data_IF_501612753645
#
_entry.id   IF_501612753645
#
_cell.length_a   1.000
_cell.length_b   1.000
_cell.length_c   1.000
_cell.angle_alpha   90.00
_cell.angle_beta   90.00
_cell.angle_gamma   90.00
#
_symmetry.space_group_name_H-M   'P 1'
#
loop_
_entity.id
_entity.type
_entity.pdbx_description
1 polymer ?
#
# COMPACT_ATOMS: atom_id res chain seq x y z
N UNK A 1 4.43 -2.34 12.99
CA UNK A 1 5.49 -1.30 12.09
C UNK A 1 5.81 -2.28 10.49
N UNK A 2 7.25 -3.48 10.31
CA UNK A 2 7.12 -3.97 9.29
C UNK A 2 5.90 -4.58 8.85
N UNK A 3 5.40 -5.49 9.35
CA UNK A 3 4.10 -5.85 9.01
C UNK A 3 3.02 -5.13 8.59
N UNK A 4 2.74 -4.26 9.37
CA UNK A 4 1.73 -3.11 8.49
C UNK A 4 1.91 -2.64 7.49
N UNK A 5 3.13 -2.43 7.03
CA UNK A 5 3.64 -2.29 6.09
C UNK A 5 3.90 -3.21 4.79
N UNK A 6 3.76 -4.29 5.40
CA UNK A 6 3.12 -5.54 4.46
C UNK A 6 2.11 -5.59 3.96
N UNK A 7 0.93 -5.58 5.29
CA UNK A 7 -0.66 -5.32 4.72
C UNK A 7 -1.03 -4.11 3.79
N UNK A 8 -0.09 -3.60 4.23
CA UNK A 8 -0.50 -2.24 3.58
C UNK A 8 -0.03 -2.06 2.09
N UNK A 9 1.41 -3.22 1.68
CA UNK A 9 1.83 -3.41 0.28
C UNK A 9 0.44 -4.23 -0.21
N UNK A 10 -0.20 -5.21 0.61
CA UNK A 10 -1.32 -6.28 0.33
C UNK A 10 -2.41 -5.45 -0.11
N UNK A 11 -2.96 -4.94 0.82
CA UNK A 11 -4.42 -4.36 0.81
C UNK A 11 -4.63 -3.02 0.36
N UNK A 12 -3.41 -2.00 0.64
CA UNK A 12 -3.84 -0.79 0.14
C UNK A 12 -3.70 0.18 1.37
N UNK A 13 -3.24 1.30 1.70
CA UNK A 13 -2.83 2.33 2.01
C UNK A 13 -4.00 2.12 3.44
N UNK A 14 -4.68 2.44 4.39
CA UNK A 14 -5.59 2.64 5.48
C UNK A 14 -5.83 3.81 4.97
N UNK A 15 -6.90 4.18 4.41
CA UNK A 15 -7.35 5.91 4.24
C UNK A 15 -8.04 6.17 5.68
N UNK A 16 -7.10 6.65 6.63
CA UNK A 16 -7.75 6.91 8.34
C UNK A 16 -8.13 8.45 7.66
N UNK A 17 -7.78 8.96 6.61
CA UNK A 17 -8.03 10.52 6.40
C UNK A 17 -9.27 10.59 5.82
N UNK A 18 -9.58 10.12 4.88
CA UNK A 18 -10.41 10.10 4.16
C UNK A 18 -12.22 9.46 3.58
N UNK A 19 -12.72 9.80 4.44
CA UNK A 19 -14.36 9.95 4.62
C UNK A 19 -15.19 9.92 2.86
N UNK A 20 -14.73 10.29 2.27
CA UNK A 20 -15.40 9.56 0.84
C UNK A 20 -14.87 8.30 0.15
N UNK A 21 -13.34 7.89 0.89
CA UNK A 21 -13.48 6.18 -0.35
C UNK A 21 -14.12 5.03 0.27
N UNK A 22 -14.70 5.33 1.75
CA UNK A 22 -15.80 4.34 1.64
C UNK A 22 -17.08 4.37 1.46
N UNK A 23 -17.05 5.97 0.89
CA UNK A 23 -18.67 5.73 -0.24
C UNK A 23 -17.90 5.59 -1.47
N UNK A 24 -17.27 5.84 -2.31
CA UNK A 24 -16.45 5.47 -3.32
C UNK A 24 -16.02 4.57 -4.18
N UNK A 25 -15.30 3.33 -2.88
CA UNK A 25 -15.80 2.21 -2.87
C UNK A 25 -16.98 1.20 -3.75
N UNK A 26 -18.11 1.76 -2.76
CA UNK A 26 -19.46 1.10 -3.02
C UNK A 26 -19.84 1.57 -4.04
N UNK A 27 -19.46 2.69 -4.66
CA UNK A 27 -20.26 3.45 -5.60
C UNK A 27 -19.50 3.49 -6.94
N UNK A 28 -18.69 3.57 -6.91
CA UNK A 28 -17.88 3.73 -8.56
C UNK A 28 -16.98 2.38 -8.84
N UNK A 29 -17.50 1.51 -9.34
CA UNK A 29 -16.90 0.14 -10.37
C UNK A 29 -16.49 1.33 -11.40
N UNK A 30 -14.70 1.73 -11.01
CA UNK A 30 -14.23 2.14 -12.18
C UNK A 30 -14.23 3.49 -12.08
N UNK A 31 -12.77 3.92 -12.84
CA UNK A 31 -11.04 3.46 -13.49
C UNK A 31 -10.09 4.07 -12.75
N UNK A 32 -9.96 4.61 -11.19
CA UNK A 32 -8.99 4.79 -10.65
C UNK A 32 -8.77 3.26 -10.00
N UNK A 33 -7.36 2.86 -10.73
CA UNK A 33 -6.95 1.12 -10.68
C UNK A 33 -7.20 0.94 -9.34
N UNK A 34 -7.94 0.06 -8.67
CA UNK A 34 -7.87 -0.73 -7.32
C UNK A 34 -6.70 -0.96 -6.96
N UNK A 35 -5.69 -0.54 -5.38
CA UNK A 35 -4.60 -0.91 -5.28
C UNK A 35 -4.18 -2.26 -5.84
N UNK A 36 -5.11 -3.12 -6.53
CA UNK A 36 -4.20 -4.52 -6.48
C UNK A 36 -3.94 -4.39 -8.32
N UNK A 37 -4.17 -3.36 -8.89
CA UNK A 37 -3.40 -2.70 -9.96
C UNK A 37 -2.43 -1.78 -10.35
N UNK A 38 -2.13 -1.22 -9.31
CA UNK A 38 -0.71 -0.44 -9.14
C UNK A 38 0.39 -1.27 -9.47
N UNK A 39 1.48 -0.63 -10.19
CA UNK A 39 2.63 -1.03 -9.90
C UNK A 39 3.15 -1.29 -9.17
N UNK A 40 4.53 -2.42 -8.50
CA UNK A 40 5.18 -2.53 -7.20
C UNK A 40 5.50 -1.25 -7.41
N UNK A 41 6.50 -0.55 -7.69
CA UNK A 41 7.04 1.47 -7.63
C UNK A 41 6.01 2.36 -7.14
N UNK A 42 4.72 2.02 -8.10
CA UNK A 42 4.02 3.05 -7.42
C UNK A 42 3.41 2.90 -5.94
N UNK A 43 3.67 1.40 -5.14
CA UNK A 43 3.10 0.89 -3.96
C UNK A 43 4.07 1.41 -3.21
N UNK A 44 5.14 0.68 -3.38
CA UNK A 44 6.38 1.43 -2.69
C UNK A 44 6.82 3.10 -2.34
N UNK A 45 6.38 3.55 -3.08
CA UNK A 45 6.26 5.30 -3.28
C UNK A 45 4.97 6.01 -2.39
N UNK A 46 4.13 5.11 -2.75
CA UNK A 46 2.81 5.57 -2.16
C UNK A 46 2.92 5.51 -0.46
N UNK A 47 3.48 4.40 -0.01
CA UNK A 47 4.16 3.41 1.26
C UNK A 47 5.23 4.57 1.80
N UNK A 48 5.91 4.72 1.26
CA UNK A 48 7.04 5.56 1.88
C UNK A 48 6.54 7.24 2.23
N UNK A 49 5.70 7.71 1.50
CA UNK A 49 5.23 9.33 1.70
C UNK A 49 4.38 9.22 3.20
N UNK A 50 3.77 7.63 3.56
CA UNK A 50 3.26 7.54 5.20
C UNK A 50 4.52 7.43 6.26
N UNK A 51 5.47 6.66 5.79
CA UNK A 51 6.65 6.85 6.22
C UNK A 51 7.55 7.31 6.09
N UNK A 52 7.92 9.18 6.20
CA UNK A 52 8.74 9.66 5.63
C UNK A 52 10.30 9.27 6.16
N UNK A 53 10.45 8.42 7.54
CA UNK A 53 11.27 7.81 8.47
C UNK A 53 12.30 6.46 7.83
N UNK A 54 11.61 5.97 6.59
CA UNK A 54 12.15 5.18 5.70
C UNK A 54 12.27 5.57 4.38
N UNK A 55 13.34 5.33 3.74
CA UNK A 55 13.43 5.62 2.18
C UNK A 55 12.47 4.17 1.54
N UNK A 56 12.42 4.42 0.27
CA UNK A 56 11.70 3.41 -0.32
C UNK A 56 12.86 2.40 -0.51
N UNK A 57 13.63 1.82 -0.50
CA UNK A 57 14.75 1.00 -0.51
C UNK A 57 14.36 0.19 0.79
N UNK A 58 14.07 1.06 2.02
CA UNK A 58 14.03 -0.13 2.73
C UNK A 58 12.85 -0.58 2.55
N UNK A 59 11.76 -0.11 2.91
CA UNK A 59 10.25 -0.36 1.97
C UNK A 59 10.18 -1.58 1.02
N UNK A 60 11.37 -2.02 0.34
CA UNK A 60 11.24 -2.73 -0.70
C UNK A 60 11.51 -4.19 -0.12
N UNK A 61 12.94 -3.54 0.97
CA UNK A 61 13.35 -4.79 1.76
C UNK A 61 12.36 -5.34 2.32
N UNK A 62 11.52 -4.83 3.69
CA UNK A 62 10.57 -5.32 4.17
C UNK A 62 9.94 -5.98 3.48
N UNK A 63 8.61 -5.74 2.26
CA UNK A 63 8.17 -6.27 1.04
C UNK A 63 8.79 -7.71 0.94
N UNK A 64 10.06 -7.40 0.39
CA UNK A 64 10.93 -8.58 0.28
C UNK A 64 10.89 -9.70 0.92
N UNK A 65 11.80 -9.27 2.59
CA UNK A 65 11.30 -9.90 3.59
C UNK A 65 10.46 -11.12 3.65
N UNK A 66 9.03 -10.39 3.96
CA UNK A 66 7.79 -11.08 3.92
C UNK A 66 7.45 -11.91 2.93
N UNK A 67 7.78 -11.35 1.83
CA UNK A 67 6.99 -12.54 0.73
C UNK A 67 7.84 -13.86 1.12
N UNK A 68 9.63 -13.35 1.16
CA UNK A 68 10.06 -14.88 1.40
C UNK A 68 9.39 -15.57 2.41
N UNK A 69 8.77 -15.69 3.68
CA UNK A 69 8.72 -15.55 5.01
C UNK A 69 7.71 -16.71 3.81
N UNK A 70 6.34 -16.08 3.09
CA UNK A 70 5.43 -16.85 2.92
C UNK A 70 5.58 -17.92 2.25
N UNK A 71 7.13 -18.07 1.86
CA UNK A 71 7.55 -19.19 0.61
C UNK A 71 7.86 -20.33 1.37
#
# INVERSE_FOLDING_TARGET
>A
MEKDIYEMYINGPFDWFNPVDFATDILTAGPSGSWGSKAHNERIYVISQQYPNLSSSDIEDIVYRHKKLRT
#
